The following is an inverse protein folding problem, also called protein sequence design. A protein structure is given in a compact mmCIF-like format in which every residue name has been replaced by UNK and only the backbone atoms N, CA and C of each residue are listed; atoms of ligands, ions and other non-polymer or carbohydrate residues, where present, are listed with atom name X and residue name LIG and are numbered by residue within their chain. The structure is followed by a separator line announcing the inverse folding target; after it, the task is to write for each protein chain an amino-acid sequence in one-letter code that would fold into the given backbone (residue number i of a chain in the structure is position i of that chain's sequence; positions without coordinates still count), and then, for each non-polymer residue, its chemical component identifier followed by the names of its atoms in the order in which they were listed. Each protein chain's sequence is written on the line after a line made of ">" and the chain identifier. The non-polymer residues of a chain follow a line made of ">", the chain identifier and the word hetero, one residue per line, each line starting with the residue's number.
data_IF_476813586267
#
_entry.id   IF_476813586267
#
_cell.length_a   1.000
_cell.length_b   1.000
_cell.length_c   1.000
_cell.angle_alpha   90.00
_cell.angle_beta   90.00
_cell.angle_gamma   90.00
#
_symmetry.space_group_name_H-M   'P 1'
#
loop_
_entity.id
_entity.type
_entity.pdbx_description
1 polymer ?
#
# COMPACT_ATOMS: atom_id res chain seq x y z
N UNK A 1 -31.47 -0.51 5.27
CA UNK A 1 -31.34 0.35 4.64
C UNK A 1 -31.11 1.58 5.35
N UNK A 2 -30.75 1.46 6.83
CA UNK A 2 -29.60 2.69 7.73
C UNK A 2 -28.67 2.38 7.76
N UNK A 3 -27.61 1.51 7.61
CA UNK A 3 -26.45 1.61 7.59
C UNK A 3 -25.55 2.09 6.32
N UNK A 4 -25.86 2.10 5.01
CA UNK A 4 -25.20 2.03 4.07
C UNK A 4 -25.27 3.46 3.83
N UNK A 5 -26.31 4.23 3.79
CA UNK A 5 -26.41 5.77 4.22
C UNK A 5 -25.64 6.72 4.84
N UNK A 6 -25.33 6.20 6.28
CA UNK A 6 -24.23 6.68 7.48
C UNK A 6 -22.92 6.63 7.37
N UNK A 7 -22.68 5.07 6.37
CA UNK A 7 -21.14 5.12 5.86
C UNK A 7 -21.21 6.02 4.42
N UNK A 8 -21.90 6.23 3.92
CA UNK A 8 -21.56 7.52 2.68
C UNK A 8 -21.41 8.74 3.27
N UNK A 9 -22.45 8.76 4.31
CA UNK A 9 -22.10 9.91 4.82
C UNK A 9 -20.83 10.48 5.35
N UNK A 10 -20.12 9.67 6.12
CA UNK A 10 -18.69 9.74 6.47
C UNK A 10 -17.97 9.61 5.95
N UNK A 11 -17.56 8.49 4.82
CA UNK A 11 -16.80 9.23 3.71
C UNK A 11 -16.92 10.16 2.58
N UNK A 12 -17.70 10.73 2.73
CA UNK A 12 -17.97 12.53 2.08
C UNK A 12 -17.02 13.09 2.85
N UNK A 13 -17.76 13.16 4.34
CA UNK A 13 -17.65 14.04 5.04
C UNK A 13 -15.74 14.01 5.62
N UNK A 14 -15.16 12.62 5.37
CA UNK A 14 -13.58 12.59 5.24
C UNK A 14 -12.77 12.86 4.06
N UNK A 15 -13.62 12.79 2.64
CA UNK A 15 -12.67 13.26 1.56
C UNK A 15 -12.99 15.04 2.13
N UNK A 16 -13.79 15.24 2.41
CA UNK A 16 -13.78 16.68 2.96
C UNK A 16 -12.84 17.35 3.87
N UNK A 17 -12.76 16.35 4.81
CA UNK A 17 -11.56 16.84 5.82
C UNK A 17 -10.20 16.58 5.38
N UNK A 18 -9.65 15.70 4.55
CA UNK A 18 -8.61 15.63 3.58
C UNK A 18 -8.56 16.97 3.18
N UNK A 19 -9.07 17.27 1.98
CA UNK A 19 -9.48 18.23 1.10
C UNK A 19 -8.94 19.83 1.88
N UNK A 20 -9.58 20.00 2.89
CA UNK A 20 -9.50 21.38 4.13
C UNK A 20 -7.99 21.11 4.59
N UNK A 21 -7.36 19.93 4.95
CA UNK A 21 -6.25 19.77 5.14
C UNK A 21 -5.18 20.00 4.60
N UNK A 22 -5.51 19.75 3.22
CA UNK A 22 -4.40 20.23 2.12
C UNK A 22 -4.06 21.95 1.97
N UNK A 23 -4.80 22.69 2.71
CA UNK A 23 -4.79 24.19 2.67
C UNK A 23 -4.38 24.51 4.37
N UNK A 24 -5.03 23.92 5.49
CA UNK A 24 -5.33 24.07 7.01
C UNK A 24 -3.98 23.54 7.47
N UNK A 25 -3.39 22.40 7.01
CA UNK A 25 -2.11 21.30 7.51
C UNK A 25 -2.77 20.28 8.18
N UNK A 26 -2.05 19.18 8.33
CA UNK A 26 -2.14 17.81 9.32
C UNK A 26 -2.78 18.13 10.49
N UNK A 27 -3.45 17.62 10.61
CA UNK A 27 -4.06 17.34 12.56
C UNK A 27 -3.98 16.11 13.01
N UNK A 28 -3.76 15.42 14.33
CA UNK A 28 -3.85 14.43 14.86
C UNK A 28 -5.59 13.78 15.06
N UNK A 29 -6.47 14.70 15.25
CA UNK A 29 -7.71 14.18 14.85
C UNK A 29 -8.12 14.08 13.88
N UNK A 30 -7.89 14.61 12.37
CA UNK A 30 -8.13 14.17 10.98
C UNK A 30 -7.53 13.16 11.15
N UNK A 31 -6.25 12.31 11.60
CA UNK A 31 -5.96 11.10 11.32
C UNK A 31 -6.55 9.98 12.12
N UNK A 32 -7.38 10.33 13.31
CA UNK A 32 -8.06 9.41 14.24
C UNK A 32 -9.40 9.45 13.70
N UNK A 33 -10.16 10.50 12.66
CA UNK A 33 -10.81 10.78 12.24
C UNK A 33 -10.76 9.27 10.95
N UNK A 34 -9.90 9.68 10.47
CA UNK A 34 -9.87 8.73 9.21
C UNK A 34 -9.81 7.05 9.78
N UNK A 35 -9.00 6.72 10.74
CA UNK A 35 -8.68 5.52 11.09
C UNK A 35 -10.45 5.07 11.69
N UNK A 36 -10.68 6.06 12.46
CA UNK A 36 -12.45 5.18 12.46
C UNK A 36 -13.13 4.93 11.97
N UNK A 37 -12.77 5.27 10.68
CA UNK A 37 -14.10 4.92 9.11
C UNK A 37 -13.24 3.36 8.61
N UNK A 38 -12.10 3.31 9.24
CA UNK A 38 -11.32 1.84 8.49
C UNK A 38 -11.41 1.46 6.91
N UNK A 39 -11.57 2.67 5.95
CA UNK A 39 -10.95 2.85 4.84
C UNK A 39 -9.75 2.74 3.91
N UNK A 40 -9.59 1.90 3.57
CA UNK A 40 -8.08 1.54 2.86
C UNK A 40 -8.17 2.90 2.04
N UNK A 41 -8.95 3.67 0.93
CA UNK A 41 -8.51 4.59 0.22
C UNK A 41 -8.27 5.30 0.89
N UNK A 42 -9.15 5.78 2.55
CA UNK A 42 -8.79 6.99 3.04
C UNK A 42 -7.88 6.92 3.76
N UNK A 43 -7.55 5.63 3.96
CA UNK A 43 -5.88 5.45 4.81
C UNK A 43 -4.72 5.99 3.86
N UNK A 44 -4.96 5.39 2.88
CA UNK A 44 -3.62 5.03 1.65
C UNK A 44 -3.77 7.12 1.16
N UNK A 45 -4.79 7.82 0.97
CA UNK A 45 -4.78 9.24 1.22
C UNK A 45 -4.35 10.06 2.03
N UNK A 46 -4.62 9.71 3.10
CA UNK A 46 -4.15 10.49 4.45
C UNK A 46 -2.63 10.28 4.12
N UNK A 47 -2.30 9.06 3.90
CA UNK A 47 -0.34 8.50 4.13
C UNK A 47 -0.02 9.46 2.88
N UNK A 48 -0.36 9.35 1.75
CA UNK A 48 -0.26 10.20 0.34
C UNK A 48 0.05 11.28 0.64
N UNK A 49 -0.22 12.18 1.14
CA UNK A 49 -0.73 13.71 0.75
C UNK A 49 -0.26 14.05 2.35
N UNK A 50 -0.27 13.63 3.27
CA UNK A 50 0.59 13.91 4.72
C UNK A 50 1.71 13.56 4.81
N UNK A 51 3.06 13.85 5.15
CA UNK A 51 4.40 13.10 5.97
C UNK A 51 3.88 12.90 7.29
N UNK A 52 3.66 13.70 7.64
CA UNK A 52 3.29 13.47 9.47
C UNK A 52 2.18 12.18 10.08
N UNK A 53 1.75 11.90 8.84
CA UNK A 53 0.85 10.75 9.15
C UNK A 53 1.84 9.07 10.01
N UNK A 54 0.80 8.89 10.51
CA UNK A 54 1.59 7.40 11.58
C UNK A 54 1.41 6.27 10.22
N UNK A 55 1.83 5.89 9.88
CA UNK A 55 2.42 4.66 8.40
C UNK A 55 1.91 3.48 9.07
N UNK A 56 2.74 3.03 10.46
CA UNK A 56 2.08 1.67 11.50
C UNK A 56 0.90 1.51 11.70
N UNK A 57 0.06 2.50 12.02
CA UNK A 57 -1.36 2.51 12.70
C UNK A 57 -1.98 2.83 11.59
N UNK A 58 -2.12 2.81 10.16
CA UNK A 58 -2.61 3.21 8.47
C UNK A 58 -2.00 1.76 8.04
N UNK A 59 -0.87 1.35 8.80
CA UNK A 59 -0.88 -0.27 7.67
C UNK A 59 -1.64 -1.19 8.13
N UNK A 60 -2.34 -1.54 8.81
CA UNK A 60 -3.74 -2.52 9.48
C UNK A 60 -4.70 -2.74 8.67
N UNK A 61 -4.97 -1.31 8.21
CA UNK A 61 -6.64 -0.83 7.36
C UNK A 61 -5.93 -1.45 6.16
N UNK A 62 -4.72 -0.79 5.76
CA UNK A 62 -4.55 -1.13 4.14
C UNK A 62 -4.46 -2.57 3.82
N UNK A 63 -3.70 -3.63 5.02
CA UNK A 63 -3.63 -4.92 4.58
C UNK A 63 -5.35 -5.99 4.97
N UNK A 64 -6.34 -5.41 5.75
CA UNK A 64 -7.28 -5.85 6.23
C UNK A 64 -8.29 -5.52 4.25
N UNK A 65 -7.36 -4.85 3.63
CA UNK A 65 -8.34 -4.36 1.53
C UNK A 65 -8.34 -5.62 1.45
N UNK A 66 -9.21 -5.84 0.33
CA UNK A 66 -9.25 -6.67 -0.97
C UNK A 66 -8.24 -5.64 -2.15
N UNK A 67 -8.14 -4.60 -2.04
CA UNK A 67 -7.10 -4.34 -3.05
C UNK A 67 -6.18 -3.80 -2.36
N UNK A 68 -5.51 -4.85 -3.16
CA UNK A 68 -3.44 -5.10 -3.16
C UNK A 68 -2.74 -4.10 -3.28
N UNK A 69 -3.30 -3.57 -4.68
CA UNK A 69 -2.83 -2.51 -5.18
C UNK A 69 -2.55 -1.10 -3.90
N UNK A 70 -2.98 -1.07 -3.10
CA UNK A 70 -2.77 -0.44 -1.94
C UNK A 70 -2.11 -0.61 -1.30
N UNK A 71 -1.33 -2.17 -1.17
CA UNK A 71 -0.21 -2.31 -0.09
C UNK A 71 0.93 -1.91 -0.80
N UNK A 72 0.44 -2.28 -2.34
CA UNK A 72 2.39 -1.81 -3.27
C UNK A 72 2.26 -0.58 -3.22
N UNK A 73 1.59 0.49 -2.91
CA UNK A 73 1.25 1.87 -3.22
C UNK A 73 1.59 2.29 -1.78
N UNK A 74 1.64 1.72 -0.66
CA UNK A 74 1.20 2.42 0.48
C UNK A 74 3.31 1.53 1.27
N UNK A 75 3.31 0.63 0.42
CA UNK A 75 5.00 0.29 0.51
C UNK A 75 5.99 1.28 0.07
N UNK A 76 5.57 1.85 -1.13
CA UNK A 76 6.31 3.01 -1.59
C UNK A 76 6.45 3.87 -0.83
N UNK A 77 5.43 4.41 -0.15
CA UNK A 77 5.12 5.36 0.72
C UNK A 77 6.33 5.39 2.01
N UNK A 78 5.95 3.98 2.57
CA UNK A 78 7.19 3.80 3.58
C UNK A 78 8.68 3.91 3.35
N UNK A 79 8.39 2.97 1.95
CA UNK A 79 10.49 3.37 1.76
C UNK A 79 10.91 4.40 1.29
N UNK A 80 10.11 5.59 0.63
CA UNK A 80 10.25 6.91 0.11
C UNK A 80 10.94 7.55 1.87
N UNK A 81 9.53 7.16 3.04
CA UNK A 81 10.12 7.68 4.24
C UNK A 81 10.95 7.21 4.88
N UNK A 82 11.55 5.86 4.84
CA UNK A 82 12.49 4.73 5.49
C UNK A 82 11.61 4.33 6.63
N UNK A 83 10.14 4.27 7.05
CA UNK A 83 9.30 4.72 7.64
C UNK A 83 8.69 2.56 7.55
N UNK A 84 9.55 2.09 9.11
CA UNK A 84 8.74 0.68 9.55
C UNK A 84 9.55 -0.39 8.03
N UNK A 85 9.26 -1.23 8.42
CA UNK A 85 9.10 -2.84 8.06
C UNK A 85 8.00 -2.56 6.89
N UNK A 86 8.15 -3.38 5.75
CA UNK A 86 7.34 -3.65 4.32
C UNK A 86 6.78 -4.67 4.44
N UNK A 87 7.79 -6.17 5.21
CA UNK A 87 7.38 -7.43 5.32
C UNK A 87 6.49 -7.86 5.02
N UNK A 88 4.91 -7.17 5.58
CA UNK A 88 3.86 -7.74 5.74
C UNK A 88 3.06 -7.32 4.54
N UNK A 89 3.22 -6.04 3.67
CA UNK A 89 3.09 -5.44 2.49
C UNK A 89 3.36 -6.33 1.27
N UNK A 90 4.49 -7.08 1.80
CA UNK A 90 5.40 -7.74 0.42
C UNK A 90 4.50 -9.23 0.41
N UNK A 91 4.04 -9.84 1.45
CA UNK A 91 3.33 -10.95 2.10
C UNK A 91 1.99 -10.81 1.30
N UNK A 92 1.38 -9.76 1.28
CA UNK A 92 0.16 -9.50 1.23
C UNK A 92 0.00 -9.59 -0.78
N UNK A 93 1.17 -8.76 -1.11
CA UNK A 93 1.50 -8.65 -2.33
C UNK A 93 1.24 -10.39 -2.89
N UNK A 94 2.14 -10.84 -2.26
CA UNK A 94 2.40 -12.01 -2.89
C UNK A 94 1.30 -12.85 -2.40
N UNK A 95 0.67 -12.70 -1.64
CA UNK A 95 -0.98 -13.69 -1.55
C UNK A 95 -1.60 -13.43 -2.78
N UNK A 96 -1.73 -12.51 -2.81
CA UNK A 96 -2.92 -12.18 -4.10
C UNK A 96 -2.72 -12.80 -5.31
N UNK A 97 -1.59 -13.50 -5.10
CA UNK A 97 -1.25 -14.07 -6.70
C UNK A 97 -0.81 -13.03 -7.80
N UNK A 98 -1.08 -11.49 -7.82
CA UNK A 98 -1.03 -10.90 -8.72
C UNK A 98 0.45 -10.26 -9.20
N UNK A 99 0.96 -11.45 -10.16
CA UNK A 99 2.33 -11.56 -10.47
C UNK A 99 2.91 -10.27 -10.90
N UNK A 100 1.87 -9.24 -11.63
CA UNK A 100 2.20 -8.12 -12.14
C UNK A 100 2.46 -7.14 -11.07
N UNK A 101 1.93 -7.56 -9.86
CA UNK A 101 2.13 -6.29 -8.57
C UNK A 101 3.78 -6.77 -7.90
N UNK A 102 3.55 -8.61 -7.75
CA UNK A 102 4.95 -8.73 -7.27
C UNK A 102 6.23 -8.15 -8.10
N UNK A 103 5.96 -8.23 -9.66
CA UNK A 103 7.32 -7.86 -10.42
C UNK A 103 7.19 -6.09 -9.65
N UNK A 104 6.17 -5.39 -10.01
CA UNK A 104 6.00 -4.07 -9.39
C UNK A 104 7.05 -3.32 -8.02
N UNK A 105 6.31 -4.61 -7.23
CA UNK A 105 6.73 -4.34 -5.84
C UNK A 105 8.16 -4.94 -5.83
N UNK A 106 8.81 -5.28 -6.42
CA UNK A 106 10.45 -6.03 -6.31
C UNK A 106 11.28 -5.05 -7.27
N UNK A 107 10.66 -4.46 -8.52
CA UNK A 107 11.36 -2.98 -8.75
C UNK A 107 11.45 -2.00 -8.66
N UNK A 108 10.32 -1.57 -7.56
CA UNK A 108 10.43 -0.08 -7.29
C UNK A 108 10.44 0.10 -6.17
N UNK A 109 9.93 -1.02 -5.16
CA UNK A 109 9.80 -0.54 -3.71
C UNK A 109 11.67 -0.92 -3.11
N UNK A 110 11.83 0.25 -2.58
CA UNK A 110 13.22 0.09 -1.68
C UNK A 110 13.12 -0.61 -0.65
N UNK A 111 13.93 -1.72 -0.21
CA UNK A 111 14.25 -2.62 0.64
C UNK A 111 13.32 -3.85 0.39
N UNK A 112 12.61 -4.07 -0.85
CA UNK A 112 11.62 -4.98 -0.71
C UNK A 112 12.93 -6.55 -0.98
N UNK A 113 12.47 -7.58 -0.84
CA UNK A 113 13.09 -9.00 -0.38
C UNK A 113 12.92 -9.40 -2.01
N UNK A 114 13.54 -9.40 -2.85
CA UNK A 114 13.81 -9.69 -4.31
C UNK A 114 13.60 -11.23 -4.09
N UNK A 115 14.26 -11.91 -3.53
CA UNK A 115 14.86 -13.52 -3.11
C UNK A 115 13.29 -14.31 -2.93
N UNK A 116 12.56 -13.72 -2.10
CA UNK A 116 11.16 -14.04 -1.84
C UNK A 116 10.55 -13.48 -2.88
N UNK A 117 10.34 -12.63 -3.40
CA UNK A 117 9.16 -12.53 -4.52
C UNK A 117 9.99 -13.40 -5.86
N UNK A 118 11.09 -13.71 -6.12
CA UNK A 118 11.22 -14.96 -7.33
C UNK A 118 11.08 -16.20 -6.60
N UNK A 119 11.31 -16.79 -5.33
CA UNK A 119 10.02 -17.70 -4.81
C UNK A 119 8.78 -17.64 -5.14
N UNK A 120 8.81 -16.76 -5.33
CA UNK A 120 6.81 -16.41 -5.22
C UNK A 120 6.38 -16.50 -7.12
N UNK A 121 7.13 -16.02 -7.38
CA UNK A 121 7.59 -16.36 -9.28
C UNK A 121 7.07 -17.74 -9.59
N UNK A 122 8.36 -18.57 -8.90
CA UNK A 122 8.63 -19.76 -9.81
C UNK A 122 7.55 -20.49 -9.49
N UNK A 123 6.78 -20.24 -8.26
CA UNK A 123 5.71 -20.90 -8.15
C UNK A 123 4.26 -20.35 -8.96
N UNK A 124 4.48 -19.18 -9.75
CA UNK A 124 3.05 -18.97 -10.55
C UNK A 124 3.28 -19.12 -11.44
N UNK A 125 1.32 -19.66 -11.61
CA UNK A 125 1.17 -20.52 -12.58
C UNK A 125 1.26 -19.64 -14.10
N UNK A 126 1.53 -18.94 -14.47
CA UNK A 126 2.00 -18.08 -15.87
C UNK A 126 3.50 -18.08 -15.43
N UNK A 127 4.85 -18.72 -16.17
CA UNK A 127 6.08 -18.62 -16.13
C UNK A 127 6.49 -17.76 -16.41
N UNK A 128 5.63 -16.61 -17.41
CA UNK A 128 6.23 -15.35 -17.95
C UNK A 128 6.70 -14.21 -16.82
N UNK A 129 5.83 -14.26 -16.03
CA UNK A 129 6.29 -13.61 -14.76
C UNK A 129 7.49 -13.51 -14.12
N UNK A 130 7.98 -14.92 -14.21
CA UNK A 130 9.58 -14.85 -13.41
C UNK A 130 10.47 -14.60 -14.63
N UNK A 131 9.89 -14.87 -15.83
CA UNK A 131 10.95 -14.56 -17.36
C UNK A 131 11.46 -12.69 -16.88
N UNK A 132 10.22 -12.04 -16.72
CA UNK A 132 9.98 -10.69 -16.92
C UNK A 132 10.62 -10.48 -15.55
N UNK A 133 10.52 -11.10 -14.25
CA UNK A 133 10.95 -10.77 -13.15
C UNK A 133 12.76 -10.23 -13.11
N UNK A 134 13.67 -11.79 -13.96
CA UNK A 134 14.76 -12.03 -13.92
C UNK A 134 15.10 -10.75 -15.03
N UNK A 135 14.45 -10.77 -15.92
CA UNK A 135 15.04 -9.39 -16.82
C UNK A 135 15.09 -8.43 -16.50
N UNK A 136 13.80 -8.18 -15.53
CA UNK A 136 13.98 -6.66 -14.69
C UNK A 136 14.87 -6.16 -13.78
N UNK A 137 15.19 -7.40 -12.87
CA UNK A 137 16.17 -7.28 -12.23
C UNK A 137 17.89 -7.54 -12.60
N UNK A 138 17.86 -7.66 -13.39
CA UNK A 138 19.19 -7.97 -14.46
C UNK A 138 19.11 -6.25 -14.72
N UNK A 139 18.57 -5.60 -15.37
CA UNK A 139 18.20 -4.38 -15.66
C UNK A 139 18.81 -3.45 -14.96
N UNK A 140 18.03 -3.61 -13.75
CA UNK A 140 18.07 -2.59 -12.21
C UNK A 140 19.61 -2.71 -11.38
N UNK A 141 20.58 -4.17 -11.74
CA UNK A 141 21.60 -4.74 -11.08
C UNK A 141 21.07 -4.71 -9.98
N UNK A 142 19.89 -5.11 -9.50
CA UNK A 142 19.60 -6.01 -8.49
C UNK A 142 20.20 -7.23 -8.46
N UNK A 143 20.24 -7.70 -7.47
CA UNK A 143 20.50 -9.36 -6.98
C UNK A 143 18.98 -9.83 -6.02
N UNK A 144 18.93 -11.31 -7.33
CA UNK A 144 17.97 -12.37 -6.52
C UNK A 144 18.30 -13.49 -6.81
#
# INVERSE_FOLDING_TARGET
>A
MSQVNNMEDQTTVAIEALRKAKTEGFTQDLQDFIIGIQDAELAYRLAHDFHEADLEILEPIILDSDITRYAYEFALIKAERRAGSIELLQEHVIGSGDGGLMLLFAADVEGADTELFEEALENHPDPKFLQHFEHEMRLLGKHY
#
